data_IF_905279076780
#
_entry.id   IF_905279076780
#
_cell.length_a   1.000
_cell.length_b   1.000
_cell.length_c   1.000
_cell.angle_alpha   90.00
_cell.angle_beta   90.00
_cell.angle_gamma   90.00
#
_symmetry.space_group_name_H-M   'P 1'
#
loop_
_entity.id
_entity.type
_entity.pdbx_description
1 polymer ?
#
# COMPACT_ATOMS: atom_id res chain seq x y z
N UNK A 1 -11.12 -13.32 55.26
CA UNK A 1 -10.91 -12.44 54.18
C UNK A 1 -11.27 -13.41 52.75
N UNK A 2 -12.06 -13.65 52.08
CA UNK A 2 -12.46 -14.09 50.21
C UNK A 2 -11.24 -13.49 49.80
N UNK A 3 -11.08 -14.26 49.21
CA UNK A 3 -9.77 -13.75 47.77
C UNK A 3 -10.58 -13.68 47.06
N UNK A 4 -10.85 -12.42 46.44
CA UNK A 4 -11.63 -11.64 45.03
C UNK A 4 -11.15 -12.23 43.82
N UNK A 5 -11.96 -13.81 43.15
CA UNK A 5 -11.31 -13.89 41.86
C UNK A 5 -11.40 -13.01 41.20
N UNK A 6 -10.43 -13.35 40.23
CA UNK A 6 -9.71 -12.56 39.04
C UNK A 6 -11.67 -12.33 38.06
N UNK A 7 -11.69 -11.29 38.13
CA UNK A 7 -12.92 -10.73 36.99
C UNK A 7 -12.71 -11.53 35.54
N UNK A 8 -13.54 -12.04 34.77
CA UNK A 8 -13.19 -12.50 33.49
C UNK A 8 -13.43 -11.03 32.54
N UNK A 9 -12.32 -11.24 31.95
CA UNK A 9 -12.33 -10.03 30.59
C UNK A 9 -13.37 -10.41 30.24
N UNK A 10 -14.12 -9.43 29.58
CA UNK A 10 -15.27 -9.64 28.47
C UNK A 10 -14.92 -10.62 27.40
N UNK A 11 -15.52 -11.49 26.67
CA UNK A 11 -15.26 -12.80 26.04
C UNK A 11 -15.15 -11.98 24.34
N UNK A 12 -16.10 -10.59 23.98
CA UNK A 12 -15.89 -9.62 23.25
C UNK A 12 -14.44 -9.24 22.86
N UNK A 13 -13.75 -8.90 23.66
CA UNK A 13 -12.19 -8.77 24.16
C UNK A 13 -11.46 -9.39 23.50
N UNK A 14 -11.55 -10.74 24.03
CA UNK A 14 -10.23 -12.04 23.06
C UNK A 14 -10.74 -11.91 21.48
N UNK A 15 -11.98 -11.58 20.76
CA UNK A 15 -11.65 -11.69 19.96
C UNK A 15 -11.29 -10.82 19.24
N UNK A 16 -11.15 -9.84 19.55
CA UNK A 16 -10.77 -8.23 19.03
C UNK A 16 -9.23 -8.67 18.55
N UNK A 17 -8.58 -8.93 19.97
CA UNK A 17 -6.87 -8.87 19.82
C UNK A 17 -6.98 -10.32 19.08
N UNK A 18 -7.51 -11.19 18.88
CA UNK A 18 -7.36 -11.83 17.84
C UNK A 18 -7.53 -11.78 16.84
N UNK A 19 -8.62 -11.15 16.27
CA UNK A 19 -8.75 -10.54 14.24
C UNK A 19 -7.31 -9.59 14.74
N UNK A 20 -6.64 -8.88 15.61
CA UNK A 20 -5.79 -7.90 15.36
C UNK A 20 -4.23 -8.95 15.13
N UNK A 21 -3.79 -9.95 15.75
CA UNK A 21 -2.85 -11.04 15.68
C UNK A 21 -3.06 -11.80 14.20
N UNK A 22 -4.19 -11.67 13.75
CA UNK A 22 -4.14 -12.56 12.52
C UNK A 22 -4.32 -11.60 11.65
N UNK A 23 -4.96 -10.38 11.22
CA UNK A 23 -4.76 -9.55 10.70
C UNK A 23 -2.92 -9.16 10.37
N UNK A 24 -2.46 -8.51 11.40
CA UNK A 24 -0.85 -8.59 11.50
C UNK A 24 -0.29 -9.17 10.65
N UNK A 25 -0.66 -10.84 11.22
CA UNK A 25 1.09 -11.54 10.89
C UNK A 25 -0.01 -12.05 8.92
N UNK A 26 -0.98 -11.86 8.93
CA UNK A 26 -1.43 -11.96 6.95
C UNK A 26 -0.48 -10.80 6.47
N UNK A 27 -0.59 -9.29 7.11
CA UNK A 27 0.20 -8.52 6.48
C UNK A 27 1.92 -8.63 6.33
N UNK A 28 2.37 -9.18 7.62
CA UNK A 28 3.59 -9.71 7.65
C UNK A 28 4.10 -10.56 6.35
N UNK A 29 2.88 -11.88 6.06
CA UNK A 29 3.24 -13.35 5.44
C UNK A 29 3.21 -12.14 3.66
N UNK A 30 1.99 -11.16 3.49
CA UNK A 30 1.91 -10.65 2.47
C UNK A 30 2.88 -9.77 1.78
N UNK A 31 3.68 -9.06 2.72
CA UNK A 31 4.76 -8.02 2.41
C UNK A 31 5.82 -9.30 2.12
N UNK A 32 6.09 -10.72 2.55
CA UNK A 32 7.29 -11.77 2.82
C UNK A 32 6.94 -12.33 0.90
N UNK A 33 6.14 -12.69 0.87
CA UNK A 33 5.45 -13.34 -0.38
C UNK A 33 5.41 -11.70 -1.68
N UNK A 34 5.31 -10.98 -1.24
CA UNK A 34 5.95 -9.81 -2.11
C UNK A 34 6.95 -9.55 -2.45
N UNK A 35 8.01 -9.57 -1.44
CA UNK A 35 9.31 -9.37 -1.64
C UNK A 35 10.29 -10.44 -1.95
N UNK A 36 9.68 -11.60 -1.65
CA UNK A 36 10.34 -12.88 -2.96
C UNK A 36 10.08 -12.89 -3.94
N UNK A 37 8.81 -12.11 -4.17
CA UNK A 37 8.35 -12.46 -5.95
C UNK A 37 8.84 -11.54 -6.57
N UNK A 38 9.10 -9.78 -5.90
CA UNK A 38 10.21 -8.96 -6.56
C UNK A 38 11.38 -9.04 -7.07
N UNK A 39 11.64 -10.13 -5.96
CA UNK A 39 13.39 -10.67 -5.63
C UNK A 39 13.46 -11.68 -6.93
N UNK A 40 12.59 -12.58 -7.25
CA UNK A 40 12.45 -13.48 -8.47
C UNK A 40 12.76 -12.51 -9.60
N UNK A 41 11.92 -11.65 -9.86
CA UNK A 41 11.67 -10.54 -11.32
C UNK A 41 13.21 -10.12 -11.25
N UNK A 42 13.60 -9.37 -10.66
CA UNK A 42 15.57 -9.13 -10.35
C UNK A 42 16.33 -10.45 -10.98
N UNK A 43 15.98 -11.67 -11.12
CA UNK A 43 16.67 -12.98 -11.28
C UNK A 43 16.68 -12.95 -12.70
N UNK A 44 14.88 -12.69 -13.05
CA UNK A 44 14.80 -13.26 -13.73
C UNK A 44 15.07 -12.14 -15.66
N UNK A 45 15.16 -11.04 -15.30
CA UNK A 45 15.58 -9.78 -16.02
C UNK A 45 16.49 -10.07 -16.96
N UNK A 46 16.68 -10.31 -18.28
CA UNK A 46 17.39 -10.16 -19.52
C UNK A 46 17.56 -8.90 -19.93
N UNK A 47 17.38 -8.18 -19.94
CA UNK A 47 17.56 -7.32 -20.04
C UNK A 47 18.58 -6.34 -21.10
N UNK A 48 18.78 -5.20 -21.42
CA UNK A 48 19.63 -4.41 -22.01
C UNK A 48 21.46 -4.70 -21.05
N UNK A 49 22.40 -4.90 -21.88
CA UNK A 49 23.69 -4.95 -21.24
C UNK A 49 24.06 -4.46 -20.28
N UNK A 50 23.61 -2.80 -20.16
CA UNK A 50 24.05 -2.27 -19.00
C UNK A 50 22.91 -2.29 -17.64
N UNK A 51 21.96 -2.60 -18.00
CA UNK A 51 21.03 -3.11 -16.75
C UNK A 51 21.42 -4.40 -15.79
N UNK A 52 21.97 -5.20 -16.85
CA UNK A 52 22.77 -6.49 -16.70
C UNK A 52 24.00 -6.58 -16.13
N UNK A 53 24.69 -5.04 -16.10
CA UNK A 53 25.74 -4.90 -15.22
C UNK A 53 25.09 -4.71 -13.67
N UNK A 54 24.39 -4.41 -13.62
CA UNK A 54 23.87 -4.31 -11.91
C UNK A 54 24.06 -5.21 -11.07
N UNK A 55 24.09 -5.31 -10.00
CA UNK A 55 23.15 -6.70 -8.91
C UNK A 55 21.76 -6.67 -9.17
N UNK A 56 21.46 -8.24 -9.31
CA UNK A 56 20.05 -8.25 -8.71
C UNK A 56 19.92 -7.52 -7.64
N UNK A 57 18.72 -6.87 -7.45
CA UNK A 57 18.22 -6.30 -6.32
C UNK A 57 17.29 -7.22 -5.03
N UNK A 58 17.69 -7.13 -3.64
CA UNK A 58 17.47 -7.96 -2.58
C UNK A 58 17.11 -6.81 -1.67
N UNK A 59 15.86 -7.19 -0.81
CA UNK A 59 15.13 -6.14 -0.39
C UNK A 59 16.35 -5.98 1.45
N UNK A 60 16.40 -5.07 1.66
CA UNK A 60 16.87 -4.21 3.29
C UNK A 60 15.73 -4.22 3.77
N UNK A 61 15.54 -4.81 4.89
CA UNK A 61 14.60 -4.89 6.06
C UNK A 61 15.57 -3.92 7.03
N UNK A 62 14.95 -3.07 7.44
CA UNK A 62 14.83 -1.90 8.71
C UNK A 62 13.88 -1.80 9.69
N UNK A 63 14.36 -2.54 11.06
CA UNK A 63 13.03 -2.23 11.75
C UNK A 63 13.00 -0.83 12.09
N UNK A 64 11.97 -0.18 12.97
CA UNK A 64 11.36 1.22 13.33
C UNK A 64 10.75 1.02 14.33
N UNK A 65 10.66 1.61 15.59
CA UNK A 65 10.02 2.00 16.48
C UNK A 65 9.12 3.63 16.82
N UNK A 66 8.12 3.49 17.13
CA UNK A 66 7.99 5.35 16.71
C UNK A 66 8.43 5.61 18.27
N UNK A 67 8.93 6.83 18.53
CA UNK A 67 9.48 7.49 19.98
C UNK A 67 8.94 7.47 20.93
N UNK A 68 9.10 7.75 21.93
CA UNK A 68 8.44 6.81 23.28
C UNK A 68 7.67 8.33 23.94
N UNK A 69 6.19 7.81 23.84
CA UNK A 69 5.03 9.02 23.89
C UNK A 69 3.90 8.13 23.84
N UNK A 70 2.83 8.91 23.93
CA UNK A 70 1.89 8.38 24.47
C UNK A 70 1.23 7.48 22.86
N UNK A 71 2.06 7.66 21.67
CA UNK A 71 1.83 6.29 20.52
C UNK A 71 2.74 5.50 20.65
N UNK A 72 2.50 4.34 20.18
CA UNK A 72 3.12 3.02 20.37
C UNK A 72 3.65 2.33 18.99
N UNK A 73 4.24 0.98 19.01
CA UNK A 73 4.70 0.33 17.93
C UNK A 73 5.30 0.82 16.64
N UNK A 74 5.25 0.20 16.16
CA UNK A 74 6.52 0.27 14.45
C UNK A 74 6.23 -0.61 13.73
N UNK A 75 7.03 -0.70 12.73
CA UNK A 75 7.35 -1.54 11.60
C UNK A 75 8.68 -2.17 11.10
N UNK A 76 8.12 -2.35 9.98
CA UNK A 76 9.74 -2.76 8.79
C UNK A 76 9.13 -2.47 7.69
N UNK A 77 10.45 -1.16 7.03
CA UNK A 77 10.81 -1.33 6.31
C UNK A 77 11.73 -1.79 5.43
N UNK A 78 11.17 -2.41 3.71
CA UNK A 78 11.76 -3.19 3.35
C UNK A 78 12.13 -2.36 2.14
N UNK A 79 13.23 -2.40 1.49
CA UNK A 79 13.61 -1.51 0.81
C UNK A 79 14.67 -2.35 -0.68
N UNK A 80 14.38 -1.90 -1.72
CA UNK A 80 15.42 -2.67 -2.96
C UNK A 80 15.39 -1.63 -3.74
N UNK A 81 16.73 -1.99 -4.24
CA UNK A 81 17.06 -1.18 -5.72
C UNK A 81 17.97 -2.50 -6.33
N UNK A 82 17.44 -2.54 -7.69
CA UNK A 82 18.30 -3.37 -8.19
C UNK A 82 18.27 -3.12 -10.07
N UNK A 83 17.86 -4.15 -11.07
CA UNK A 83 17.94 -4.46 -12.11
C UNK A 83 16.89 -3.69 -12.98
N UNK A 84 15.80 -4.28 -12.24
CA UNK A 84 14.11 -4.15 -12.82
C UNK A 84 13.74 -2.45 -12.06
N UNK A 85 13.71 -2.68 -10.42
CA UNK A 85 12.91 -2.05 -9.83
C UNK A 85 14.60 -0.66 -9.26
N UNK A 86 14.19 0.54 -9.95
CA UNK A 86 14.97 1.25 -9.38
C UNK A 86 15.13 1.56 -8.17
N UNK A 87 13.89 1.47 -7.44
CA UNK A 87 13.46 1.97 -6.04
C UNK A 87 12.43 0.89 -5.60
N UNK A 88 11.71 0.50 -4.64
CA UNK A 88 10.79 -0.13 -4.48
C UNK A 88 10.80 -0.20 -3.08
N UNK A 89 9.74 0.32 -2.67
CA UNK A 89 9.37 -0.22 -0.77
C UNK A 89 8.62 -0.77 -0.83
N UNK A 90 8.24 -1.99 0.69
CA UNK A 90 7.05 -2.90 0.64
C UNK A 90 7.52 -2.43 2.39
N UNK A 91 6.52 -1.95 3.08
CA UNK A 91 6.70 -1.44 4.50
C UNK A 91 5.44 -2.21 5.35
N UNK A 92 5.52 -2.49 6.32
CA UNK A 92 4.53 -3.41 7.27
C UNK A 92 4.36 -2.49 8.63
N UNK A 93 3.22 -2.06 9.24
CA UNK A 93 3.50 -1.34 10.48
C UNK A 93 2.26 -2.25 11.22
N UNK A 94 2.68 -1.85 12.53
CA UNK A 94 1.45 -2.64 13.52
C UNK A 94 1.21 -0.65 14.54
N UNK A 95 0.79 0.17 14.65
CA UNK A 95 0.98 1.05 15.49
C UNK A 95 -0.61 1.30 16.43
N UNK A 96 -0.39 1.79 17.49
CA UNK A 96 -1.28 2.15 18.66
C UNK A 96 -0.97 3.23 19.23
N UNK A 97 -1.99 3.94 19.80
CA UNK A 97 -1.95 5.12 20.43
C UNK A 97 -3.09 5.57 20.84
N UNK A 98 -3.26 7.20 20.89
CA UNK A 98 -4.64 7.96 21.14
C UNK A 98 -4.48 9.15 19.62
N UNK A 99 -5.83 9.27 19.22
CA UNK A 99 -5.55 10.08 18.32
C UNK A 99 -6.00 11.61 19.17
N UNK A 100 -5.07 12.86 18.10
CA UNK A 100 -5.27 14.37 18.87
C UNK A 100 -6.81 14.83 18.54
N UNK A 101 -6.82 15.45 19.15
CA UNK A 101 -8.33 16.33 19.65
C UNK A 101 -9.10 16.71 18.21
N UNK A 102 -7.93 16.79 16.96
CA UNK A 102 -8.04 17.63 16.00
C UNK A 102 -8.56 16.14 14.92
N UNK A 103 -7.67 14.89 15.06
CA UNK A 103 -8.27 13.76 14.05
C UNK A 103 -9.34 12.81 14.82
N UNK A 104 -9.95 13.23 16.11
CA UNK A 104 -10.85 12.21 16.43
C UNK A 104 -12.38 12.86 15.94
N UNK A 105 -12.44 13.66 14.93
CA UNK A 105 -13.66 14.58 14.70
C UNK A 105 -13.70 13.57 13.38
N UNK A 106 -13.13 12.87 12.60
CA UNK A 106 -12.52 12.40 11.43
C UNK A 106 -12.53 11.21 11.37
N UNK A 107 -11.98 10.30 12.58
CA UNK A 107 -12.12 9.13 12.76
C UNK A 107 -12.72 8.57 13.14
N UNK A 108 -13.88 7.72 12.48
CA UNK A 108 -15.28 6.52 13.10
C UNK A 108 -14.55 5.92 14.57
N UNK A 109 -15.19 6.49 15.63
CA UNK A 109 -15.59 5.60 17.11
C UNK A 109 -14.76 6.34 17.92
N UNK A 110 -14.10 7.52 17.12
CA UNK A 110 -12.64 8.25 17.87
C UNK A 110 -12.74 9.07 18.81
N UNK A 111 -14.53 9.68 18.65
CA UNK A 111 -15.65 10.72 19.10
C UNK A 111 -15.51 10.30 20.84
N UNK A 112 -15.85 8.73 21.10
CA UNK A 112 -15.96 8.08 22.08
C UNK A 112 -14.73 7.56 23.18
N UNK A 113 -13.71 7.09 22.14
CA UNK A 113 -12.75 6.62 22.98
C UNK A 113 -11.27 7.19 22.41
N UNK A 114 -10.57 7.86 22.42
CA UNK A 114 -9.56 8.10 21.30
C UNK A 114 -7.95 6.86 20.85
N UNK A 115 -8.44 5.87 21.56
CA UNK A 115 -7.76 5.07 21.61
C UNK A 115 -7.44 4.81 19.90
N UNK A 116 -6.76 3.87 19.44
CA UNK A 116 -6.24 3.51 17.97
C UNK A 116 -5.48 1.86 18.13
N UNK A 117 -5.87 1.23 17.09
CA UNK A 117 -5.54 0.49 16.94
C UNK A 117 -5.08 0.70 15.29
N UNK A 118 -3.83 0.06 14.69
CA UNK A 118 -3.96 0.14 12.96
C UNK A 118 -2.42 -0.72 12.53
N UNK A 119 -3.01 -1.46 11.32
CA UNK A 119 -1.90 -2.61 10.89
C UNK A 119 -2.21 -2.56 9.82
N UNK A 120 -1.09 -2.59 8.59
CA UNK A 120 -1.19 -2.66 7.13
C UNK A 120 0.09 -3.09 6.65
N UNK A 121 0.08 -3.56 5.71
CA UNK A 121 1.13 -3.21 4.42
C UNK A 121 0.59 -2.42 3.37
N UNK A 122 2.09 -1.90 3.20
CA UNK A 122 1.55 -0.70 2.00
C UNK A 122 3.10 -0.85 1.33
N UNK A 123 3.11 -0.47 0.15
CA UNK A 123 4.09 -0.36 -1.34
C UNK A 123 4.13 0.33 -2.02
N UNK A 124 5.89 1.24 -2.73
CA UNK A 124 5.09 1.69 -4.22
C UNK A 124 6.37 1.19 -4.86
N UNK A 125 6.17 0.78 -5.70
CA UNK A 125 7.34 0.29 -7.38
C UNK A 125 7.67 1.33 -8.11
N UNK A 126 8.37 2.14 -8.56
CA UNK A 126 9.49 2.88 -9.37
C UNK A 126 10.54 1.72 -9.92
N UNK A 127 9.73 1.16 -11.15
CA UNK A 127 10.75 0.61 -11.76
C UNK A 127 11.78 1.57 -12.59
N UNK A 128 12.87 1.02 -13.45
CA UNK A 128 13.98 1.32 -14.04
C UNK A 128 13.30 1.74 -15.66
N UNK A 129 12.77 1.00 -15.93
CA UNK A 129 12.24 0.91 -17.40
C UNK A 129 11.10 1.61 -17.35
N UNK A 130 10.78 2.72 -17.99
CA UNK A 130 9.77 3.49 -18.62
C UNK A 130 8.52 2.82 -19.10
N UNK A 131 8.85 1.80 -19.43
CA UNK A 131 7.92 0.56 -20.18
C UNK A 131 7.05 -0.10 -19.21
N UNK A 132 7.86 -0.19 -18.03
CA UNK A 132 6.83 -1.00 -17.02
C UNK A 132 6.31 0.17 -16.10
N UNK A 133 5.40 0.20 -15.63
CA UNK A 133 4.01 1.13 -14.99
C UNK A 133 4.67 1.08 -13.56
N UNK A 134 4.57 2.09 -12.97
CA UNK A 134 4.48 2.51 -11.59
C UNK A 134 3.51 2.04 -10.89
N UNK A 135 3.48 1.53 -9.40
CA UNK A 135 2.23 0.55 -8.94
C UNK A 135 2.24 0.96 -7.51
N UNK A 136 1.42 1.35 -6.60
CA UNK A 136 1.10 1.87 -5.64
C UNK A 136 0.20 0.48 -5.22
N UNK A 137 -0.13 -0.54 -3.77
CA UNK A 137 -0.98 -0.96 -3.66
C UNK A 137 -1.09 -0.63 -1.85
N UNK A 138 -2.36 -0.80 -1.26
CA UNK A 138 -2.21 -1.06 0.49
C UNK A 138 -3.33 -1.59 0.72
N UNK A 139 -2.97 -2.66 2.04
CA UNK A 139 -4.13 -2.88 2.82
C UNK A 139 -4.02 -2.86 4.27
N UNK A 140 -5.25 -2.49 5.07
CA UNK A 140 -4.93 -2.22 6.50
C UNK A 140 -6.01 -2.67 7.35
N UNK A 141 -5.98 -2.80 9.11
CA UNK A 141 -6.87 -2.51 9.12
C UNK A 141 -7.04 -1.52 10.40
N UNK A 142 -8.00 -1.59 11.00
CA UNK A 142 -8.10 0.17 11.53
C UNK A 142 -9.02 -0.34 12.78
N UNK A 143 -8.89 -0.31 14.17
CA UNK A 143 -9.39 -0.22 15.48
C UNK A 143 -9.49 0.83 16.49
N UNK A 144 -10.42 1.26 16.72
CA UNK A 144 -11.30 2.16 17.93
C UNK A 144 -12.20 1.67 18.38
N UNK A 145 -13.05 2.01 19.06
CA UNK A 145 -14.88 1.50 19.40
C UNK A 145 -14.96 0.94 18.09
N UNK A 146 -14.88 0.92 17.40
CA UNK A 146 -15.32 0.28 15.63
C UNK A 146 -14.10 -0.33 15.37
N UNK A 147 -14.04 -1.23 14.17
CA UNK A 147 -13.39 -1.87 13.75
C UNK A 147 -13.48 -1.98 12.11
N UNK A 148 -12.29 -1.72 11.11
CA UNK A 148 -12.70 -1.57 9.78
C UNK A 148 -11.23 -2.07 8.56
N UNK A 149 -11.53 -2.36 7.44
CA UNK A 149 -10.56 -2.53 6.85
C UNK A 149 -10.47 -1.40 5.91
N UNK A 150 -9.46 -1.00 5.29
CA UNK A 150 -9.23 -0.57 3.94
C UNK A 150 -8.15 -0.96 3.51
N UNK A 151 -8.13 -0.43 1.93
CA UNK A 151 -6.63 -0.91 0.74
C UNK A 151 -7.27 -0.45 -0.46
N UNK A 152 -6.14 -0.78 -1.22
CA UNK A 152 -6.82 -0.86 -2.66
C UNK A 152 -5.37 -0.61 -3.29
N UNK A 153 -5.35 -0.68 -4.72
CA UNK A 153 -4.07 -0.61 -5.53
C UNK A 153 -4.24 0.27 -6.71
N UNK A 154 -3.64 0.73 -7.59
CA UNK A 154 -3.18 1.95 -8.73
C UNK A 154 -2.29 1.67 -9.11
N UNK A 155 -2.83 1.77 -10.83
CA UNK A 155 -1.49 1.77 -11.95
C UNK A 155 -0.77 2.90 -12.81
N UNK A 156 -0.05 3.54 -12.77
CA UNK A 156 0.31 5.07 -13.29
C UNK A 156 1.79 4.48 -14.41
N UNK A 157 1.23 4.79 -15.18
CA UNK A 157 1.68 3.73 -15.99
C UNK A 157 2.52 5.51 -17.11
N UNK A 158 3.78 5.19 -17.49
CA UNK A 158 4.17 6.14 -18.03
C UNK A 158 3.58 6.50 -19.64
N UNK A 159 3.43 5.49 -20.18
CA UNK A 159 2.70 4.86 -21.69
C UNK A 159 1.97 4.27 -21.66
N UNK A 160 0.77 4.58 -21.33
CA UNK A 160 -0.58 3.64 -20.89
C UNK A 160 -1.04 2.46 -21.81
N UNK A 161 -1.18 1.35 -21.74
CA UNK A 161 -1.30 0.51 -22.96
C UNK A 161 -2.75 0.06 -22.41
N UNK A 162 -3.27 -0.16 -23.17
CA UNK A 162 -5.32 -0.61 -23.03
C UNK A 162 -4.83 -1.98 -22.43
N UNK A 163 -4.51 -3.03 -23.01
CA UNK A 163 -4.18 -4.09 -22.58
C UNK A 163 -3.77 -4.40 -20.94
N UNK A 164 -3.12 -3.42 -20.97
CA UNK A 164 -2.22 -3.42 -19.03
C UNK A 164 -3.17 -3.04 -18.56
N UNK A 165 -4.23 -2.26 -18.89
CA UNK A 165 -4.78 -1.58 -18.01
C UNK A 165 -6.25 -2.23 -17.73
N UNK A 166 -6.59 -2.91 -19.23
CA UNK A 166 -7.70 -4.09 -18.79
C UNK A 166 -7.01 -5.15 -17.89
N UNK A 167 -5.98 -6.10 -18.06
CA UNK A 167 -5.76 -6.79 -17.52
C UNK A 167 -5.70 -6.58 -16.03
N UNK A 168 -5.12 -5.07 -15.14
CA UNK A 168 -5.28 -4.94 -14.14
C UNK A 168 -6.08 -4.28 -13.25
N UNK A 169 -6.87 -3.95 -13.99
CA UNK A 169 -8.69 -3.51 -13.55
C UNK A 169 -9.92 -4.73 -13.05
N UNK A 170 -9.40 -5.77 -14.65
CA UNK A 170 -9.60 -7.32 -14.27
C UNK A 170 -9.37 -7.87 -13.40
N UNK A 171 -8.36 -7.83 -12.81
CA UNK A 171 -7.77 -8.75 -11.44
C UNK A 171 -8.41 -8.06 -10.86
N UNK A 172 -8.25 -6.51 -10.63
CA UNK A 172 -9.26 -6.61 -9.23
C UNK A 172 -10.76 -6.52 -9.31
N UNK A 173 -11.04 -6.29 -10.54
CA UNK A 173 -12.66 -6.71 -10.91
C UNK A 173 -13.39 -8.03 -10.40
N UNK A 174 -12.26 -9.52 -10.61
CA UNK A 174 -12.79 -10.81 -10.00
C UNK A 174 -11.74 -11.12 -8.83
N UNK A 175 -11.51 -10.21 -7.86
CA UNK A 175 -11.66 -10.27 -6.50
C UNK A 175 -12.15 -9.56 -6.21
N UNK A 176 -13.21 -7.92 -6.75
CA UNK A 176 -14.21 -7.61 -5.73
C UNK A 176 -15.79 -8.29 -6.46
N UNK A 177 -15.49 -8.89 -7.33
CA UNK A 177 -17.32 -9.96 -7.67
C UNK A 177 -17.19 -11.56 -6.99
N UNK A 178 -15.82 -12.14 -6.90
CA UNK A 178 -15.78 -13.04 -5.76
C UNK A 178 -16.48 -12.50 -4.16
N UNK A 179 -16.54 -11.36 -4.18
CA UNK A 179 -17.30 -11.50 -2.80
C UNK A 179 -18.44 -10.40 -2.51
N UNK A 180 -18.51 -9.28 -3.59
CA UNK A 180 -19.74 -8.68 -3.91
C UNK A 180 -19.20 -7.41 -5.47
N UNK A 181 -20.61 -7.96 -6.31
CA UNK A 181 -20.20 -7.44 -7.40
C UNK A 181 -20.81 -5.68 -7.61
N UNK A 182 -21.07 -5.09 -6.15
CA UNK A 182 -21.22 -3.62 -6.44
C UNK A 182 -19.64 -3.21 -5.60
N UNK A 183 -18.85 -4.29 -5.12
CA UNK A 183 -17.52 -3.33 -4.80
C UNK A 183 -16.33 -2.94 -5.65
N UNK A 184 -16.73 -3.61 -6.97
CA UNK A 184 -15.47 -3.34 -8.27
C UNK A 184 -16.04 -1.40 -8.98
N UNK A 185 -17.58 -1.54 -8.93
CA UNK A 185 -17.70 -0.01 -9.93
C UNK A 185 -17.68 0.85 -8.37
N UNK A 186 -17.59 0.75 -7.48
CA UNK A 186 -17.77 1.39 -6.37
C UNK A 186 -16.55 2.32 -5.81
N UNK A 187 -15.18 0.97 -5.75
CA UNK A 187 -14.16 0.85 -5.18
C UNK A 187 -13.29 2.07 -6.43
N UNK A 188 -13.77 1.45 -7.77
CA UNK A 188 -12.99 2.04 -9.03
C UNK A 188 -13.60 3.33 -8.92
N UNK A 189 -14.98 4.08 -8.66
CA UNK A 189 -14.97 5.34 -8.69
C UNK A 189 -14.13 6.20 -7.76
N UNK A 190 -14.11 5.44 -6.32
CA UNK A 190 -13.70 6.29 -5.16
C UNK A 190 -12.19 6.06 -5.74
N UNK A 191 -11.50 5.20 -6.30
CA UNK A 191 -9.96 5.17 -6.88
C UNK A 191 -9.64 6.36 -7.42
N UNK A 192 -10.69 6.28 -8.24
CA UNK A 192 -10.69 7.37 -9.79
C UNK A 192 -10.65 9.09 -9.08
N UNK A 193 -11.56 9.06 -7.79
CA UNK A 193 -11.91 10.24 -7.04
C UNK A 193 -10.33 10.91 -6.46
N UNK A 194 -9.96 9.72 -6.06
CA UNK A 194 -8.77 9.51 -4.80
C UNK A 194 -7.64 10.10 -5.15
N UNK A 195 -6.86 9.15 -6.34
CA UNK A 195 -5.71 9.55 -7.18
C UNK A 195 -5.70 11.13 -8.38
N UNK A 196 -6.50 11.71 -8.36
CA UNK A 196 -7.01 12.82 -9.29
C UNK A 196 -6.01 14.23 -8.70
N UNK A 197 -5.26 14.49 -9.77
CA UNK A 197 -4.22 15.77 -8.97
C UNK A 197 -5.19 16.96 -9.61
N UNK A 198 -6.09 17.48 -8.09
CA UNK A 198 -6.71 19.25 -9.23
C UNK A 198 -6.39 20.24 -9.49
N UNK A 199 -4.84 20.52 -8.74
CA UNK A 199 -4.22 21.41 -9.68
C UNK A 199 -3.13 21.18 -10.86
N UNK A 200 -3.57 20.11 -11.39
CA UNK A 200 -2.83 19.86 -12.21
C UNK A 200 -4.26 19.63 -13.34
N UNK A 201 -5.23 18.97 -13.34
CA UNK A 201 -6.56 19.05 -13.86
C UNK A 201 -5.93 17.18 -14.62
N UNK A 202 -5.30 16.78 -13.63
CA UNK A 202 -4.94 15.19 -14.16
C UNK A 202 -5.10 14.02 -13.25
N UNK A 203 -5.29 13.08 -13.96
CA UNK A 203 -5.57 11.55 -13.01
C UNK A 203 -3.73 11.30 -12.59
N UNK A 204 -3.60 10.81 -11.53
CA UNK A 204 -2.48 9.94 -11.40
C UNK A 204 -2.08 8.97 -12.25
N UNK A 205 -2.99 7.54 -12.76
CA UNK A 205 -2.50 6.68 -13.39
C UNK A 205 -3.96 6.59 -14.13
N UNK A 206 -4.03 5.14 -14.40
CA UNK A 206 -5.14 4.41 -14.67
C UNK A 206 -5.99 4.12 -13.82
N UNK A 207 -5.62 4.10 -12.28
CA UNK A 207 -6.88 4.38 -11.87
C UNK A 207 -6.35 2.31 -11.48
N UNK A 208 -7.55 1.76 -10.64
CA UNK A 208 -7.58 0.92 -9.67
C UNK A 208 -8.72 0.52 -8.98
N UNK A 209 -8.54 0.16 -7.25
CA UNK A 209 -9.80 -0.09 -6.82
C UNK A 209 -9.00 1.03 -5.39
N UNK A 210 -10.08 1.89 -4.82
CA UNK A 210 -9.79 2.31 -3.36
C UNK A 210 -11.08 2.25 -2.30
N UNK A 211 -10.90 1.23 -1.29
CA UNK A 211 -11.95 1.24 -0.29
C UNK A 211 -10.92 1.64 1.14
N UNK A 212 -12.53 2.13 2.11
CA UNK A 212 -11.93 2.34 3.61
C UNK A 212 -13.42 2.12 4.03
N UNK A 213 -13.29 2.24 5.15
CA UNK A 213 -14.36 1.46 6.59
C UNK A 213 -15.50 0.52 6.14
N UNK A 214 -14.56 -0.86 5.21
CA UNK A 214 -15.47 -1.64 5.35
C UNK A 214 -15.49 -2.31 6.13
N UNK A 215 -16.68 -2.62 6.51
CA UNK A 215 -17.17 -3.06 7.60
C UNK A 215 -18.89 -3.50 7.51
N UNK A 216 -18.99 -4.61 7.32
CA UNK A 216 -20.19 -5.42 7.12
C UNK A 216 -20.63 -6.08 7.68
N UNK A 217 -20.28 -6.34 9.47
CA UNK A 217 -20.81 -7.16 10.54
C UNK A 217 -20.25 -8.14 10.22
N UNK A 218 -19.32 -9.06 9.47
CA UNK A 218 -18.76 -10.17 9.11
C UNK A 218 -17.27 -10.08 8.77
N UNK A 219 -16.42 -10.06 10.11
CA UNK A 219 -15.05 -9.52 10.24
C UNK A 219 -14.53 -10.52 8.81
N UNK A 220 -14.79 -11.87 9.20
CA UNK A 220 -13.99 -12.82 8.00
C UNK A 220 -14.36 -12.52 6.88
N UNK A 221 -15.66 -12.61 6.57
CA UNK A 221 -15.83 -11.85 5.00
C UNK A 221 -14.54 -10.84 4.48
N UNK A 222 -14.74 -9.75 5.38
CA UNK A 222 -14.28 -8.50 5.01
C UNK A 222 -12.79 -8.65 5.39
N UNK A 223 -12.14 -9.61 6.01
CA UNK A 223 -10.81 -9.76 5.87
C UNK A 223 -10.46 -10.45 4.88
N UNK A 224 -11.17 -11.85 4.52
CA UNK A 224 -10.97 -12.54 2.91
C UNK A 224 -11.20 -11.39 1.56
N UNK A 225 -11.96 -10.59 1.61
CA UNK A 225 -11.72 -9.24 0.40
C UNK A 225 -10.48 -8.63 0.50
N UNK A 226 -9.99 -8.38 1.72
CA UNK A 226 -8.77 -7.68 1.78
C UNK A 226 -7.87 -8.56 1.40
N UNK A 227 -7.83 -9.92 1.76
CA UNK A 227 -6.76 -10.76 1.76
C UNK A 227 -6.55 -11.01 -0.08
N UNK A 228 -7.96 -10.54 -0.65
CA UNK A 228 -7.96 -11.22 -2.07
C UNK A 228 -7.70 -10.03 -2.92
N UNK A 229 -7.66 -9.20 -2.55
CA UNK A 229 -6.79 -7.61 -3.22
C UNK A 229 -5.64 -7.69 -3.23
N UNK A 230 -4.83 -7.84 -1.99
CA UNK A 230 -3.61 -8.29 -2.20
C UNK A 230 -2.81 -8.99 -2.82
N UNK A 231 -3.36 -9.66 -2.64
CA UNK A 231 -3.02 -11.45 -3.58
C UNK A 231 -3.26 -10.82 -5.07
N UNK A 232 -4.27 -10.22 -5.46
CA UNK A 232 -5.05 -9.53 -7.07
C UNK A 232 -3.27 -8.82 -7.35
N UNK A 233 -3.19 -7.94 -6.73
CA UNK A 233 -2.26 -6.89 -6.74
C UNK A 233 -1.02 -7.44 -7.24
N UNK A 234 -0.34 -8.17 -6.05
CA UNK A 234 0.79 -9.12 -6.37
C UNK A 234 1.00 -9.58 -7.64
N UNK A 235 -0.04 -10.55 -7.76
CA UNK A 235 -0.55 -11.58 -9.02
C UNK A 235 -0.09 -10.82 -10.34
N UNK A 236 -0.83 -9.84 -10.80
CA UNK A 236 -1.29 -8.88 -11.72
C UNK A 236 0.05 -8.06 -11.95
N UNK A 237 0.63 -7.37 -10.85
CA UNK A 237 1.53 -6.56 -10.75
C UNK A 237 2.76 -7.17 -11.54
N UNK A 238 2.98 -8.20 -11.04
CA UNK A 238 3.89 -9.58 -11.36
C UNK A 238 4.49 -9.60 -13.00
N UNK A 239 2.80 -10.16 -13.00
CA UNK A 239 2.55 -10.64 -14.74
C UNK A 239 3.45 -9.40 -15.54
N UNK A 240 2.36 -7.82 -15.67
CA UNK A 240 2.39 -6.73 -16.25
C UNK A 240 4.45 -6.95 -15.70
N UNK A 241 4.75 -6.55 -14.79
CA UNK A 241 6.52 -6.40 -15.09
C UNK A 241 6.90 -7.33 -15.75
N UNK A 242 7.15 -8.48 -15.91
CA UNK A 242 7.56 -9.43 -16.72
C UNK A 242 7.15 -9.18 -18.26
N UNK A 243 5.70 -8.70 -18.33
CA UNK A 243 5.76 -8.41 -19.84
C UNK A 243 6.52 -7.45 -20.24
N UNK A 244 7.35 -6.32 -19.80
CA UNK A 244 7.54 -5.10 -20.07
C UNK A 244 9.71 -5.02 -19.70
N UNK A 245 9.58 -6.15 -18.52
CA UNK A 245 11.02 -5.57 -17.77
C UNK A 245 12.01 -5.50 -19.01
N UNK A 246 12.26 -6.28 -20.47
CA UNK A 246 13.31 -6.66 -21.45
C UNK A 246 12.51 -5.92 -22.42
N UNK A 247 11.80 -4.93 -22.49
CA UNK A 247 11.25 -3.80 -23.50
C UNK A 247 12.44 -3.19 -23.59
N UNK A 248 13.46 -2.12 -24.99
CA UNK A 248 14.22 -1.97 -24.88
C UNK A 248 13.35 -0.18 -24.91
N UNK A 249 14.16 0.90 -24.32
CA UNK A 249 13.75 2.21 -23.99
C UNK A 249 14.61 3.10 -24.32
N UNK A 250 14.47 4.90 -24.56
CA UNK A 250 15.29 5.67 -25.06
C UNK A 250 15.42 6.80 -23.72
N UNK A 251 16.48 7.78 -23.67
CA UNK A 251 16.76 8.39 -23.01
C UNK A 251 15.41 9.90 -23.19
N UNK A 252 14.83 9.57 -24.15
CA UNK A 252 13.50 10.73 -24.25
C UNK A 252 12.35 9.81 -23.33
N UNK A 253 11.99 8.23 -23.65
CA UNK A 253 11.17 7.61 -22.52
C UNK A 253 11.54 7.90 -21.16
N UNK A 254 12.84 8.09 -20.29
CA UNK A 254 13.36 7.86 -19.77
C UNK A 254 13.08 9.55 -19.11
N UNK A 255 13.42 10.42 -19.94
CA UNK A 255 12.76 11.61 -19.15
C UNK A 255 11.16 12.12 -19.19
N UNK A 256 10.13 11.46 -20.05
CA UNK A 256 9.03 11.03 -19.58
C UNK A 256 8.96 10.68 -18.40
N UNK A 257 9.60 9.18 -18.04
CA UNK A 257 9.34 8.58 -16.61
C UNK A 257 9.61 9.81 -15.53
N UNK A 258 10.66 10.54 -15.66
CA UNK A 258 11.26 11.46 -14.43
C UNK A 258 9.94 12.57 -14.87
N UNK A 259 9.35 13.04 -15.27
CA UNK A 259 8.58 13.87 -15.53
C UNK A 259 7.16 13.20 -14.53
N UNK A 260 6.53 12.08 -14.98
CA UNK A 260 5.36 11.80 -14.65
C UNK A 260 5.81 11.28 -12.71
N UNK A 261 7.30 10.83 -12.41
CA UNK A 261 7.79 10.60 -11.35
C UNK A 261 7.65 12.16 -10.29
N UNK A 262 7.64 13.18 -10.89
CA UNK A 262 7.02 14.46 -10.56
C UNK A 262 5.45 14.63 -10.33
N UNK A 263 4.48 14.09 -11.30
CA UNK A 263 3.20 14.37 -10.90
C UNK A 263 3.22 13.50 -9.47
N UNK A 264 3.66 12.16 -9.55
CA UNK A 264 3.27 11.17 -8.45
C UNK A 264 4.11 11.91 -7.36
N UNK A 265 5.00 12.47 -6.70
CA UNK A 265 5.73 13.11 -5.60
C UNK A 265 4.57 14.33 -5.19
N UNK A 266 4.27 15.27 -6.52
CA UNK A 266 3.16 16.02 -6.38
C UNK A 266 1.91 15.27 -5.32
N UNK A 267 1.50 14.44 -6.06
CA UNK A 267 0.14 13.48 -5.00
C UNK A 267 0.62 13.38 -3.65
N UNK A 268 1.63 12.60 -3.84
CA UNK A 268 1.91 12.22 -1.86
C UNK A 268 2.44 13.36 -1.46
N UNK A 269 2.64 14.03 -1.59
CA UNK A 269 3.36 15.17 -0.48
C UNK A 269 1.56 16.46 -0.39
N UNK A 270 1.01 16.36 -1.41
CA UNK A 270 0.28 17.76 -1.62
C UNK A 270 -1.37 16.95 -0.83
N UNK A 271 -1.61 15.84 -1.67
CA UNK A 271 -2.92 14.82 -1.37
C UNK A 271 -3.08 13.91 -1.11
N UNK A 272 -2.14 13.03 -0.75
CA UNK A 272 -2.42 11.94 0.17
C UNK A 272 -2.73 11.88 1.39
N UNK A 273 -3.30 11.26 1.78
CA UNK A 273 -4.15 11.41 3.86
C UNK A 273 -3.11 10.47 4.24
N UNK A 274 -2.78 9.36 3.45
CA UNK A 274 -2.11 8.43 4.53
C UNK A 274 -0.50 9.42 4.86
N UNK A 275 -0.02 9.38 3.60
CA UNK A 275 1.75 10.58 4.08
C UNK A 275 1.49 11.45 4.63
N UNK A 276 0.55 12.37 4.71
CA UNK A 276 -0.09 13.56 5.26
C UNK A 276 -0.38 12.81 7.29
N UNK A 277 -1.33 11.97 7.00
CA UNK A 277 -1.51 11.35 8.73
C UNK A 277 0.19 11.11 9.26
N UNK A 278 0.70 9.75 8.95
CA UNK A 278 1.95 9.47 9.01
C UNK A 278 2.82 10.80 9.47
N UNK A 279 3.07 11.56 8.64
CA UNK A 279 3.83 12.70 9.30
C UNK A 279 3.42 13.88 9.91
N UNK A 280 2.46 13.95 10.14
CA UNK A 280 1.25 14.77 11.30
C UNK A 280 1.48 13.87 12.61
N UNK A 281 1.46 12.86 12.77
CA UNK A 281 1.40 11.94 14.50
C UNK A 281 2.80 11.26 14.31
N UNK A 282 3.79 12.00 13.91
CA UNK A 282 5.06 11.83 14.50
C UNK A 282 5.77 10.14 13.64
N UNK A 283 5.38 9.85 12.61
CA UNK A 283 5.54 7.98 12.29
C UNK A 283 6.90 8.39 11.45
N UNK A 284 7.85 7.06 10.95
CA UNK A 284 9.06 7.33 10.99
C UNK A 284 8.79 7.93 9.29
N UNK A 285 9.42 9.00 9.49
CA UNK A 285 9.65 9.84 7.87
C UNK A 285 10.34 8.81 6.92
N UNK A 286 11.75 8.11 7.09
CA UNK A 286 11.73 7.52 6.11
C UNK A 286 10.99 6.03 5.09
N UNK A 287 10.06 5.35 6.55
CA UNK A 287 9.20 4.82 6.29
C UNK A 287 8.34 5.25 5.38
N UNK A 288 7.71 6.76 5.70
CA UNK A 288 6.18 7.01 4.91
C UNK A 288 7.32 7.47 3.58
N UNK A 289 8.24 8.62 3.37
CA UNK A 289 8.80 8.66 2.37
C UNK A 289 9.15 8.01 1.31
N UNK A 290 9.48 6.53 1.40
CA UNK A 290 9.93 5.57 1.16
C UNK A 290 9.21 5.24 -0.38
N UNK A 291 7.98 5.63 -0.27
CA UNK A 291 6.84 6.04 -1.11
C UNK A 291 7.24 6.83 -2.50
N UNK A 292 8.04 7.68 -2.46
CA UNK A 292 8.90 8.84 -3.29
C UNK A 292 10.21 7.78 -4.03
N UNK A 293 9.71 8.54 -5.65
CA UNK A 293 11.23 7.84 -6.42
C UNK A 293 12.39 8.29 -5.87
N UNK A 294 13.34 7.68 -6.43
CA UNK A 294 14.45 8.09 -6.21
C UNK A 294 15.27 9.62 -7.03
N UNK A 295 14.13 9.72 -8.11
CA UNK A 295 14.74 11.11 -8.94
C UNK A 295 13.16 11.05 -9.42
N UNK A 296 13.37 12.22 -9.77
CA UNK A 296 11.79 12.90 -10.37
C UNK A 296 12.19 14.06 -11.12
N UNK A 297 11.21 14.96 -12.39
CA UNK A 297 11.82 15.78 -12.98
C UNK A 297 10.06 16.89 -12.94
N UNK A 298 10.44 18.08 -13.62
CA UNK A 298 9.39 18.98 -13.54
C UNK A 298 10.25 19.83 -15.00
N UNK A 299 9.26 20.31 -15.83
CA UNK A 299 9.16 21.13 -16.68
C UNK A 299 9.33 22.23 -16.33
#
# INVERSE_FOLDING_TARGET
MPEKMPEKMPEKMSDIETQQKTARAWFESLRDDICSAFEAIEDDVTGADEIMTLEPGRFERKSWDRPEGQEKGGGIMSVMRGRVFEKVGVNVSTVHGEFSEQFRASMPGAEEDPRFWASGVSLVAHPRSPRVPIAHMNTRMIVTTKQWFGGGGDLTPVFPLDQDTADFHGAFKAACDGHDESYYPKYKEWCDEYFFLPHRDEARGVGGIFYDNLNTGDWQADFAFTQDVGKAFKNIYNELVRRHMNESWTEKDKAAQLIKRGRYVEFNLIHDRGTKFGLMTGGNTEAILMSLPPMAAWE
#
